data_IF_035568982112
#
_entry.id   IF_035568982112
#
_cell.length_a   1.000
_cell.length_b   1.000
_cell.length_c   1.000
_cell.angle_alpha   90.00
_cell.angle_beta   90.00
_cell.angle_gamma   90.00
#
_symmetry.space_group_name_H-M   'P 1'
#
loop_
_entity.id
_entity.type
_entity.pdbx_description
1 polymer ?
#
# COMPACT_ATOMS: atom_id res chain seq x y z
N UNK A 1 22.21 -3.64 -2.80
CA UNK A 1 22.01 -2.72 -1.32
C UNK A 1 20.98 -1.65 -1.50
N UNK A 2 20.70 -0.69 -2.30
CA UNK A 2 19.79 0.86 -1.98
C UNK A 2 18.53 0.09 -2.78
N UNK A 3 18.63 -0.84 -4.11
CA UNK A 3 17.55 -1.42 -4.35
C UNK A 3 16.59 -2.39 -3.67
N UNK A 4 17.37 -3.35 -2.86
CA UNK A 4 16.58 -4.26 -1.97
C UNK A 4 15.71 -3.35 -0.74
N UNK A 5 16.63 -2.29 -0.14
CA UNK A 5 16.10 -1.52 0.38
C UNK A 5 15.00 -0.62 0.40
N UNK A 6 14.65 -0.59 -1.02
CA UNK A 6 13.65 0.06 -1.37
C UNK A 6 12.38 -1.00 -1.91
N UNK A 7 12.65 -2.40 -2.05
CA UNK A 7 11.96 -3.15 -1.73
C UNK A 7 11.17 -2.93 -0.99
N UNK A 8 12.09 -3.31 0.49
CA UNK A 8 11.60 -3.34 2.02
C UNK A 8 10.81 -2.48 2.40
N UNK A 9 11.36 -1.16 2.18
CA UNK A 9 10.46 0.14 1.85
C UNK A 9 8.99 -0.05 1.68
N UNK A 10 8.86 -0.66 0.23
CA UNK A 10 7.93 -0.59 -0.49
C UNK A 10 6.42 -1.85 0.21
N UNK A 11 7.20 -2.39 0.43
CA UNK A 11 6.36 -3.75 1.04
C UNK A 11 6.09 -2.94 2.51
N UNK A 12 6.97 -2.91 3.21
CA UNK A 12 6.30 -2.50 4.85
C UNK A 12 5.23 -0.59 4.50
N UNK A 13 5.34 0.12 3.53
CA UNK A 13 3.98 1.09 2.98
C UNK A 13 2.99 0.30 2.73
N UNK A 14 2.98 -0.22 1.78
CA UNK A 14 1.78 -1.32 1.28
C UNK A 14 1.26 -1.73 2.15
N UNK A 15 2.20 -2.69 3.60
CA UNK A 15 1.21 -3.12 4.40
C UNK A 15 1.17 -2.10 5.80
N UNK A 16 1.41 -0.77 5.63
CA UNK A 16 1.07 0.28 6.58
C UNK A 16 -0.77 0.80 5.92
N UNK A 17 -0.59 0.72 4.65
CA UNK A 17 -1.97 1.72 4.03
C UNK A 17 -2.64 0.17 4.12
N UNK A 18 -2.57 -1.13 4.15
CA UNK A 18 -3.74 -1.84 4.51
C UNK A 18 -4.33 -2.16 6.01
N UNK A 19 -3.16 -1.54 6.82
CA UNK A 19 -3.36 -1.40 8.32
C UNK A 19 -4.39 -0.47 8.24
N UNK A 20 -4.05 0.41 7.61
CA UNK A 20 -4.69 2.01 7.36
C UNK A 20 -6.37 1.86 7.33
N UNK A 21 -6.29 1.45 5.93
CA UNK A 21 -7.55 0.73 5.37
C UNK A 21 -8.48 0.38 6.45
N UNK A 22 -8.38 -0.80 7.59
CA UNK A 22 -9.08 -1.51 8.32
C UNK A 22 -9.35 -0.71 9.68
N UNK A 23 -8.31 0.35 9.90
CA UNK A 23 -8.62 1.04 11.40
C UNK A 23 -9.07 2.71 11.01
N UNK A 24 -8.86 2.93 9.80
CA UNK A 24 -9.39 4.19 9.35
C UNK A 24 -10.61 4.54 9.33
N UNK A 25 -11.12 4.13 7.58
CA UNK A 25 -12.05 4.11 7.12
C UNK A 25 -13.55 4.05 7.72
N UNK A 26 -13.55 2.84 8.71
CA UNK A 26 -14.91 2.87 9.36
C UNK A 26 -15.19 3.73 10.75
N UNK A 27 -13.45 4.13 11.00
CA UNK A 27 -14.66 5.37 12.14
C UNK A 27 -15.07 6.71 11.49
N UNK A 28 -15.19 6.94 10.27
CA UNK A 28 -15.61 8.07 9.82
C UNK A 28 -17.66 7.91 9.46
N UNK A 29 -18.27 8.67 10.19
CA UNK A 29 -19.56 9.12 10.29
C UNK A 29 -20.13 9.30 8.90
N UNK A 30 -19.47 9.77 7.94
CA UNK A 30 -19.97 9.88 6.22
C UNK A 30 -19.77 9.18 5.35
N UNK A 31 -20.91 8.51 5.14
CA UNK A 31 -20.79 7.46 3.83
C UNK A 31 -19.49 7.80 2.68
N UNK A 32 -19.93 8.95 2.59
CA UNK A 32 -19.00 9.40 1.08
C UNK A 32 -17.30 9.32 1.29
N UNK A 33 -17.03 9.58 2.43
CA UNK A 33 -15.57 10.00 2.94
C UNK A 33 -15.31 8.51 3.79
N UNK A 34 -15.92 7.42 3.85
CA UNK A 34 -16.03 6.21 4.31
C UNK A 34 -15.65 5.80 3.19
N UNK A 35 -16.26 5.48 2.22
CA UNK A 35 -15.84 4.88 0.53
C UNK A 35 -15.13 5.54 0.11
N UNK A 36 -14.37 7.17 -0.18
CA UNK A 36 -13.48 7.62 -0.58
C UNK A 36 -11.92 7.07 -0.21
N UNK A 37 -12.47 6.96 1.30
CA UNK A 37 -10.76 6.12 2.01
C UNK A 37 -10.54 4.93 1.65
N UNK A 38 -11.46 4.20 1.60
CA UNK A 38 -11.34 2.79 1.04
C UNK A 38 -10.42 3.04 -0.01
N UNK A 39 -11.37 3.50 -1.22
CA UNK A 39 -11.39 3.64 -2.61
C UNK A 39 -9.78 4.01 -3.15
N UNK A 40 -9.09 5.06 -2.04
CA UNK A 40 -7.99 5.16 -1.86
C UNK A 40 -6.76 4.21 -1.60
N UNK A 41 -7.31 3.76 -0.01
CA UNK A 41 -5.81 3.06 0.55
C UNK A 41 -5.76 1.64 -0.07
N UNK A 42 -6.65 1.33 -1.13
CA UNK A 42 -6.87 -0.39 -1.05
C UNK A 42 -5.73 -0.35 -2.91
N UNK A 43 -6.26 0.32 -3.33
CA UNK A 43 -5.17 0.28 -4.73
C UNK A 43 -4.56 1.06 -4.63
N UNK A 44 -3.62 1.95 -3.86
CA UNK A 44 -2.62 2.78 -3.36
C UNK A 44 -1.57 1.58 -2.79
N UNK A 45 -2.47 0.11 -1.60
CA UNK A 45 -1.39 -0.40 -1.51
C UNK A 45 -1.25 -1.83 -2.48
N UNK A 46 -2.01 -1.99 -3.34
CA UNK A 46 -1.81 -2.72 -4.62
C UNK A 46 -0.51 -2.48 -5.20
N UNK A 47 -0.70 -1.23 -5.91
CA UNK A 47 0.28 -0.39 -6.61
C UNK A 47 1.49 -0.90 -6.14
N UNK A 48 1.85 -0.58 -4.50
CA UNK A 48 3.07 -0.35 -4.35
C UNK A 48 3.61 -1.98 -4.07
N UNK A 49 2.44 -3.26 -3.61
CA UNK A 49 3.45 -4.30 -3.80
C UNK A 49 3.55 -5.30 -5.42
N UNK A 50 2.49 -4.50 -6.35
CA UNK A 50 3.12 -4.37 -8.02
C UNK A 50 4.56 -3.35 -8.00
N UNK A 51 4.68 -2.40 -7.91
CA UNK A 51 6.21 -2.06 -7.79
C UNK A 51 6.95 -2.93 -7.09
N UNK A 52 6.93 -3.23 -5.68
CA UNK A 52 7.98 -4.14 -5.10
C UNK A 52 8.13 -5.39 -5.96
N UNK A 53 7.15 -5.88 -6.53
CA UNK A 53 7.44 -7.05 -7.10
C UNK A 53 8.23 -6.41 -8.32
N UNK A 54 7.81 -5.92 -9.14
CA UNK A 54 8.45 -5.26 -10.56
C UNK A 54 9.70 -5.72 -10.09
N UNK A 55 10.47 -4.18 -9.19
CA UNK A 55 11.87 -3.63 -8.77
C UNK A 55 12.50 -4.83 -8.39
N UNK A 56 11.81 -6.48 -7.71
CA UNK A 56 12.33 -7.19 -6.55
C UNK A 56 12.87 -7.91 -7.99
N UNK A 57 12.15 -8.22 -9.33
CA UNK A 57 12.14 -9.09 -10.11
C UNK A 57 13.91 -8.39 -11.24
N UNK A 58 13.82 -7.05 -11.26
CA UNK A 58 14.59 -6.45 -11.87
C UNK A 58 16.28 -6.62 -11.05
N UNK A 59 16.13 -7.24 -9.82
CA UNK A 59 17.25 -7.53 -9.00
C UNK A 59 17.54 -9.14 -9.26
N UNK A 60 16.99 -10.08 -9.66
CA UNK A 60 16.82 -11.25 -9.85
C UNK A 60 17.59 -11.85 -11.39
N UNK A 61 17.44 -10.72 -12.61
CA UNK A 61 17.16 -10.91 -13.83
C UNK A 61 19.08 -10.60 -14.67
#
# INVERSE_FOLDING_TARGET
MAHEGLVVFLIFLGGLLLLAFYLGPNKEVRAVKRTEGKVMLLPSAVILFVLAIIIFSGIIG
#
